data_IF_035112965456
#
_entry.id   IF_035112965456
#
_cell.length_a   1.000
_cell.length_b   1.000
_cell.length_c   1.000
_cell.angle_alpha   90.00
_cell.angle_beta   90.00
_cell.angle_gamma   90.00
#
_symmetry.space_group_name_H-M   'P 1'
#
loop_
_entity.id
_entity.type
_entity.pdbx_description
1 polymer ?
#
# COMPACT_ATOMS: atom_id res chain seq x y z
N UNK A 1 3.26 -20.62 -6.35
CA UNK A 1 1.50 -20.42 -6.54
C UNK A 1 1.46 -18.76 -7.23
N UNK A 2 1.07 -18.74 -8.29
CA UNK A 2 0.51 -17.35 -8.80
C UNK A 2 -0.26 -16.28 -7.82
N UNK A 3 0.08 -15.63 -8.08
CA UNK A 3 -0.29 -14.35 -7.18
C UNK A 3 -1.81 -13.72 -7.94
N UNK A 4 -2.56 -14.03 -7.40
CA UNK A 4 -4.13 -13.79 -7.29
C UNK A 4 -4.88 -12.18 -7.00
N UNK A 5 -4.89 -11.15 -8.32
CA UNK A 5 -5.26 -10.24 -7.83
C UNK A 5 -6.60 -9.69 -7.00
N UNK A 6 -7.02 -8.95 -6.60
CA UNK A 6 -8.30 -8.53 -5.26
C UNK A 6 -9.14 -8.31 -6.54
N UNK A 7 -10.06 -8.28 -6.12
CA UNK A 7 -10.86 -8.31 -7.03
C UNK A 7 -13.05 -8.05 -6.62
N UNK A 8 -12.58 -7.65 -4.77
CA UNK A 8 -13.45 -6.65 -4.25
C UNK A 8 -12.78 -5.61 -3.32
N UNK A 9 -13.73 -4.54 -2.75
CA UNK A 9 -13.19 -3.25 -2.09
C UNK A 9 -12.84 -4.04 -0.44
N UNK A 10 -13.60 -4.91 -0.02
CA UNK A 10 -13.28 -5.50 0.80
C UNK A 10 -12.10 -6.18 1.24
N UNK A 11 -11.60 -6.80 0.40
CA UNK A 11 -9.92 -7.51 0.37
C UNK A 11 -9.36 -6.59 0.46
N UNK A 12 -9.45 -5.55 -0.48
CA UNK A 12 -8.33 -3.78 -0.19
C UNK A 12 -8.35 -3.25 0.99
N UNK A 13 -9.78 -3.54 1.74
CA UNK A 13 -9.60 -2.93 2.91
C UNK A 13 -9.20 -4.18 4.21
N UNK A 14 -9.41 -4.99 4.07
CA UNK A 14 -8.42 -6.05 4.83
C UNK A 14 -6.91 -5.95 4.71
N UNK A 15 -6.73 -6.33 3.30
CA UNK A 15 -5.00 -5.90 3.32
C UNK A 15 -4.32 -4.82 4.18
N UNK A 16 -5.52 -3.72 3.81
CA UNK A 16 -5.07 -2.41 4.73
C UNK A 16 -4.88 -2.42 6.07
N UNK A 17 -5.60 -3.43 6.84
CA UNK A 17 -5.66 -2.88 8.14
C UNK A 17 -4.58 -4.43 8.67
N UNK A 18 -4.36 -5.24 7.55
CA UNK A 18 -3.52 -6.36 7.58
C UNK A 18 -2.05 -5.61 7.45
N UNK A 19 -2.17 -4.65 6.88
CA UNK A 19 -0.70 -3.61 6.74
C UNK A 19 -0.26 -3.03 7.79
N UNK A 20 -1.30 -2.24 8.15
CA UNK A 20 -1.51 -1.16 9.84
C UNK A 20 -0.71 -2.15 10.62
N UNK A 21 -1.20 -3.42 10.71
CA UNK A 21 -1.11 -4.38 12.12
C UNK A 21 0.22 -4.69 12.31
N UNK A 22 0.86 -5.35 10.70
CA UNK A 22 2.01 -5.65 10.25
C UNK A 22 3.19 -4.39 10.31
N UNK A 23 2.69 -2.97 10.09
CA UNK A 23 3.67 -2.18 10.96
C UNK A 23 4.14 -1.98 12.50
N UNK A 24 2.81 -2.05 12.92
CA UNK A 24 2.61 -2.12 14.61
C UNK A 24 3.50 -3.15 15.06
N UNK A 25 2.97 -4.03 14.44
CA UNK A 25 3.90 -5.55 14.82
C UNK A 25 5.49 -5.75 14.67
N UNK A 26 5.83 -4.52 14.29
CA UNK A 26 7.64 -3.90 13.35
C UNK A 26 7.97 -5.14 12.55
N UNK A 27 7.23 -5.98 11.89
CA UNK A 27 7.65 -7.07 10.76
C UNK A 27 8.30 -6.31 10.16
N UNK A 28 9.05 -7.65 9.32
CA UNK A 28 10.10 -7.11 7.97
C UNK A 28 9.65 -6.04 7.26
N UNK A 29 8.22 -5.87 6.78
CA UNK A 29 8.10 -5.05 5.98
C UNK A 29 8.19 -3.81 6.31
N UNK A 30 8.38 -3.27 7.63
CA UNK A 30 9.10 -2.24 7.70
C UNK A 30 10.02 -1.39 7.03
N UNK A 31 11.21 -2.72 7.20
CA UNK A 31 12.23 -2.27 6.79
C UNK A 31 12.28 -2.12 5.11
N UNK A 32 11.26 -2.66 4.47
CA UNK A 32 10.67 -2.72 2.85
C UNK A 32 9.91 -1.42 2.57
N UNK A 33 9.57 -0.82 3.66
CA UNK A 33 8.67 0.42 3.19
C UNK A 33 9.15 1.43 2.51
N UNK A 34 10.76 1.80 2.24
CA UNK A 34 11.30 1.96 1.32
C UNK A 34 11.02 1.77 -0.24
N UNK A 35 10.93 0.55 -0.38
CA UNK A 35 11.18 0.00 -1.82
C UNK A 35 9.92 0.29 -2.37
N UNK A 36 8.72 0.20 -1.88
CA UNK A 36 7.31 0.77 -2.85
C UNK A 36 7.43 2.23 -3.14
N UNK A 37 7.30 2.46 -4.42
CA UNK A 37 6.98 3.46 -5.31
C UNK A 37 5.67 3.83 -5.26
N UNK A 38 4.78 3.31 -5.46
CA UNK A 38 3.29 3.56 -5.41
C UNK A 38 2.31 3.19 -4.30
N UNK A 39 1.85 4.76 -3.90
CA UNK A 39 1.38 4.86 -2.48
C UNK A 39 -0.21 5.13 -2.72
N UNK A 40 -0.96 4.60 -2.15
CA UNK A 40 -2.70 4.91 -2.38
C UNK A 40 -2.83 5.35 -0.48
N UNK A 41 -4.11 6.22 -0.83
CA UNK A 41 -4.62 6.32 0.24
C UNK A 41 -6.06 6.58 0.99
N UNK A 42 -6.31 6.10 1.71
CA UNK A 42 -7.94 5.71 2.48
C UNK A 42 -8.29 6.68 3.34
N UNK A 43 -9.13 7.64 2.95
CA UNK A 43 -9.61 8.52 3.95
C UNK A 43 -10.51 8.33 5.12
N UNK A 44 -11.35 7.15 4.75
CA UNK A 44 -11.89 6.13 6.31
C UNK A 44 -10.84 5.81 6.73
N UNK A 45 -9.66 5.25 7.11
CA UNK A 45 -8.59 4.78 7.74
C UNK A 45 -7.64 5.86 7.88
N UNK A 46 -7.46 7.05 7.28
CA UNK A 46 -6.50 7.88 7.42
C UNK A 46 -5.43 7.67 7.05
N UNK A 47 -4.81 6.10 6.56
CA UNK A 47 -3.97 5.32 6.37
C UNK A 47 -3.46 5.55 4.93
N UNK A 48 -2.23 5.09 4.63
CA UNK A 48 -1.41 5.35 3.40
C UNK A 48 -0.73 4.05 3.61
N UNK A 49 -0.95 2.86 2.06
CA UNK A 49 -0.98 1.49 1.57
C UNK A 49 0.02 1.67 0.01
N UNK A 50 1.14 0.58 -0.16
CA UNK A 50 1.54 0.31 -0.94
C UNK A 50 1.13 -0.73 -1.77
N UNK A 51 0.44 -0.28 -3.24
CA UNK A 51 0.27 -0.52 -4.10
C UNK A 51 0.10 -2.49 -4.50
N UNK A 52 1.41 -2.86 -4.14
CA UNK A 52 1.71 -4.28 -4.33
C UNK A 52 1.11 -4.90 -2.91
N UNK A 53 0.81 -4.49 -1.83
CA UNK A 53 0.30 -4.74 -0.69
C UNK A 53 -1.30 -5.01 -0.98
N UNK A 54 -1.86 -4.10 -1.34
CA UNK A 54 -3.61 -4.05 -1.52
C UNK A 54 -4.03 -4.58 -2.33
N UNK A 55 -2.94 -4.73 -3.92
CA UNK A 55 -3.79 -4.88 -4.75
C UNK A 55 -3.65 -6.83 -5.16
N UNK A 56 -3.15 -7.67 -4.45
CA UNK A 56 -3.04 -8.97 -4.24
C UNK A 56 -3.75 -9.86 -3.22
N UNK A 57 -4.86 -10.35 -3.59
CA UNK A 57 -5.40 -11.79 -2.22
C UNK A 57 -4.81 -11.67 -0.93
N UNK A 58 -5.49 -11.49 0.22
CA UNK A 58 -4.76 -12.09 1.24
C UNK A 58 -3.13 -11.96 1.54
N UNK A 59 -3.09 -10.40 1.21
CA UNK A 59 -1.54 -10.05 1.20
C UNK A 59 -1.04 -10.06 2.59
N UNK A 60 0.02 -10.27 3.00
CA UNK A 60 0.83 -10.23 4.45
C UNK A 60 2.12 -9.84 4.50
N UNK A 61 2.86 -10.02 5.19
CA UNK A 61 4.49 -10.17 5.14
C UNK A 61 5.07 -11.15 5.04
N UNK A 62 4.65 -12.02 5.34
CA UNK A 62 4.81 -13.46 4.87
C UNK A 62 4.92 -13.68 3.43
N UNK A 63 3.85 -12.92 2.96
CA UNK A 63 3.05 -13.66 1.38
C UNK A 63 3.93 -12.58 0.70
N UNK A 64 4.64 -11.77 1.07
CA UNK A 64 5.22 -10.34 0.28
C UNK A 64 6.60 -10.90 0.41
N UNK A 65 7.20 -11.61 1.10
CA UNK A 65 8.72 -12.09 0.91
C UNK A 65 8.96 -13.53 -0.06
N UNK A 66 7.65 -14.15 0.00
CA UNK A 66 7.86 -15.34 -0.89
C UNK A 66 7.61 -14.89 -2.33
N UNK A 67 7.23 -13.82 -2.60
CA UNK A 67 6.61 -13.29 -3.82
C UNK A 67 7.28 -13.27 -5.18
N UNK A 68 7.77 -14.25 -5.79
CA UNK A 68 8.22 -14.29 -7.20
C UNK A 68 6.53 -13.76 -8.29
N UNK A 69 7.21 -12.71 -9.13
CA UNK A 69 6.26 -12.28 -10.11
C UNK A 69 5.07 -11.35 -9.67
N UNK A 70 5.12 -10.31 -8.72
CA UNK A 70 4.57 -9.69 -8.19
C UNK A 70 4.66 -8.45 -9.20
N UNK A 71 4.43 -7.91 -10.15
CA UNK A 71 4.18 -6.32 -10.74
C UNK A 71 2.63 -5.30 -10.17
N UNK A 72 3.80 -4.33 -10.26
CA UNK A 72 2.76 -3.35 -9.62
C UNK A 72 1.88 -2.72 -10.74
N UNK A 73 2.51 -2.92 -11.72
CA UNK A 73 1.25 -2.56 -13.11
C UNK A 73 0.45 -3.61 -13.27
N UNK A 74 0.13 -4.75 -12.70
CA UNK A 74 -1.06 -5.44 -12.38
C UNK A 74 -1.90 -5.00 -11.48
N UNK A 75 -1.50 -4.60 -10.14
CA UNK A 75 -1.94 -3.68 -9.53
C UNK A 75 -2.85 -2.75 -9.32
N UNK A 76 -2.26 -1.97 -10.24
CA UNK A 76 -2.73 -0.32 -10.69
C UNK A 76 -3.54 -0.79 -11.35
N UNK A 77 -3.98 -1.88 -12.18
CA UNK A 77 -5.05 -2.12 -13.18
C UNK A 77 -6.37 -2.14 -12.40
N UNK A 78 -5.87 -2.81 -11.59
CA UNK A 78 -7.70 -3.54 -10.76
C UNK A 78 -7.71 -2.38 -9.44
N UNK A 79 -6.70 -1.59 -8.96
CA UNK A 79 -7.29 -0.62 -7.91
C UNK A 79 -7.84 0.43 -8.49
N UNK A 80 -7.78 1.25 -9.86
CA UNK A 80 -8.05 1.87 -10.72
C UNK A 80 -9.99 1.63 -10.80
N UNK A 81 -10.68 0.51 -10.58
CA UNK A 81 -11.64 0.21 -10.35
C UNK A 81 -11.93 1.10 -9.17
N UNK A 82 -11.21 1.58 -7.81
CA UNK A 82 -11.85 2.21 -6.78
C UNK A 82 -11.26 3.24 -6.11
N UNK A 83 -9.83 3.45 -6.73
CA UNK A 83 -9.10 4.80 -6.63
C UNK A 83 -9.05 6.02 -7.62
N UNK A 84 -9.52 6.85 -7.43
CA UNK A 84 -9.42 8.24 -8.36
C UNK A 84 -7.60 8.42 -8.33
N UNK A 85 -7.05 8.95 -9.37
CA UNK A 85 -5.76 9.46 -9.79
C UNK A 85 -5.59 11.04 -8.96
N UNK A 86 -5.16 11.58 -7.75
CA UNK A 86 -5.29 13.24 -8.20
C UNK A 86 -4.24 13.89 -9.09
N UNK A 87 -4.74 14.50 -9.53
CA UNK A 87 -3.53 15.54 -10.28
C UNK A 87 -2.58 15.91 -8.97
N UNK A 88 -1.05 16.60 -10.00
CA UNK A 88 -0.09 16.32 -9.01
C UNK A 88 -0.15 17.65 -8.61
N UNK A 89 -0.69 19.51 -9.36
CA UNK A 89 -0.97 20.47 -8.85
C UNK A 89 -2.25 20.77 -8.14
N UNK A 90 -2.85 19.35 -7.55
CA UNK A 90 -4.18 19.82 -6.69
C UNK A 90 -3.47 19.59 -5.14
N UNK A 91 -4.62 20.88 -4.64
CA UNK A 91 -3.79 21.10 -3.15
C UNK A 91 -4.13 19.82 -2.52
N UNK A 92 -5.10 18.37 -2.51
CA UNK A 92 -5.33 17.38 -1.97
C UNK A 92 -4.17 16.64 -1.88
N UNK A 93 -3.45 16.57 -3.37
CA UNK A 93 -2.44 15.77 -4.14
C UNK A 93 -1.19 16.65 -3.19
N UNK A 94 -1.10 17.61 -2.88
CA UNK A 94 0.22 18.10 -2.56
C UNK A 94 0.09 18.10 -0.58
N UNK A 95 -0.68 17.77 -0.25
CA UNK A 95 -1.40 18.06 1.25
C UNK A 95 -1.08 16.23 1.56
N UNK A 96 -1.62 15.32 0.98
CA UNK A 96 -1.47 14.28 1.10
C UNK A 96 0.41 13.77 0.58
N UNK A 97 0.44 14.01 -0.28
CA UNK A 97 2.49 13.97 -0.32
C UNK A 97 2.88 14.53 0.91
N UNK A 98 2.77 15.34 1.25
CA UNK A 98 3.31 16.29 2.59
C UNK A 98 3.21 14.63 3.72
N UNK A 99 2.13 14.66 3.70
CA UNK A 99 1.29 13.41 5.14
C UNK A 99 2.52 12.28 4.82
N UNK A 100 2.80 11.81 3.42
CA UNK A 100 2.99 10.43 3.60
C UNK A 100 4.57 10.63 3.96
N UNK A 101 5.54 11.77 3.71
CA UNK A 101 6.46 12.18 3.75
C UNK A 101 7.08 12.21 5.13
N UNK A 102 6.08 12.66 6.17
CA UNK A 102 6.17 12.79 7.46
C UNK A 102 6.27 11.29 8.00
N UNK A 103 5.06 10.47 7.62
CA UNK A 103 5.37 9.28 7.55
C UNK A 103 6.30 8.63 7.14
N UNK A 104 6.88 8.31 6.21
CA UNK A 104 7.97 7.57 5.68
C UNK A 104 9.40 8.13 6.26
N UNK A 105 9.39 9.38 6.81
CA UNK A 105 10.31 9.83 8.13
C UNK A 105 10.28 9.32 9.89
N UNK A 106 9.09 8.93 9.63
CA UNK A 106 8.64 8.80 11.15
C UNK A 106 9.41 6.80 11.05
N UNK A 107 9.14 6.71 9.77
CA UNK A 107 9.90 5.25 9.71
C UNK A 107 11.58 4.99 9.61
N UNK A 108 12.18 5.98 9.86
CA UNK A 108 13.68 5.93 9.44
C UNK A 108 14.16 6.61 10.86
N UNK A 109 14.57 5.23 11.91
CA UNK A 109 14.97 5.98 12.94
C UNK A 109 16.87 5.93 12.58
N UNK A 110 17.10 7.13 13.52
CA UNK A 110 18.44 7.50 13.25
C UNK A 110 19.80 6.11 13.38
#
# INVERSE_FOLDING_TARGET
>A
MEAVLVSTLEEVIANVKQFNQDIEDELEIVQQLTQFKHWYYIPSLDAFEPSKYIGYKEMNTARYNRGKGKTGIDTEKVLKQWFVKLPKESVQSQELMEKLYKCRLIFRRI
#
